data_IF_772375099443
#
_entry.id   IF_772375099443
#
_cell.length_a   1.000
_cell.length_b   1.000
_cell.length_c   1.000
_cell.angle_alpha   90.00
_cell.angle_beta   90.00
_cell.angle_gamma   90.00
#
_symmetry.space_group_name_H-M   'P 1'
#
loop_
_entity.id
_entity.type
_entity.pdbx_description
1 polymer ?
#
# COMPACT_ATOMS: atom_id res chain seq x y z
N UNK A 1 11.33 -26.29 3.91
CA UNK A 1 12.10 -25.90 5.43
C UNK A 1 12.21 -26.94 6.13
N UNK A 2 13.74 -27.37 6.60
CA UNK A 2 14.51 -28.10 7.90
C UNK A 2 13.78 -27.80 8.80
N UNK A 3 13.38 -28.72 9.81
CA UNK A 3 13.57 -28.60 11.12
C UNK A 3 14.05 -27.49 11.89
N UNK A 4 13.40 -25.82 11.99
CA UNK A 4 14.27 -25.05 12.65
C UNK A 4 12.81 -24.66 13.90
N UNK A 5 12.06 -25.89 14.13
CA UNK A 5 11.16 -25.76 15.05
C UNK A 5 11.61 -26.27 16.67
N UNK A 6 12.66 -27.17 16.62
CA UNK A 6 13.01 -27.46 17.67
C UNK A 6 13.90 -26.31 18.41
N UNK A 7 14.76 -25.65 17.61
CA UNK A 7 15.80 -24.63 18.31
C UNK A 7 14.81 -23.24 18.91
N UNK A 8 14.08 -23.23 18.09
CA UNK A 8 13.15 -22.29 18.45
C UNK A 8 12.47 -22.08 19.89
N UNK A 9 12.58 -23.25 20.52
CA UNK A 9 11.85 -23.84 21.64
C UNK A 9 12.56 -23.25 23.23
N UNK A 10 13.86 -23.18 22.74
CA UNK A 10 14.86 -22.63 23.69
C UNK A 10 14.55 -20.72 23.95
N UNK A 11 14.69 -20.33 23.19
CA UNK A 11 14.81 -19.20 23.02
C UNK A 11 13.53 -18.59 23.82
N UNK A 12 14.01 -17.09 24.38
CA UNK A 12 13.41 -16.56 25.08
C UNK A 12 11.63 -16.15 23.93
N UNK A 13 10.69 -15.81 24.97
CA UNK A 13 9.64 -15.62 24.04
C UNK A 13 9.18 -14.02 23.55
N UNK A 14 8.94 -13.58 22.56
CA UNK A 14 8.91 -12.10 22.25
C UNK A 14 7.73 -11.63 23.54
N UNK A 15 8.93 -10.47 23.78
CA UNK A 15 8.36 -9.60 24.84
C UNK A 15 7.60 -7.90 24.28
N UNK A 16 6.59 -7.28 25.41
CA UNK A 16 6.34 -6.02 24.55
C UNK A 16 7.67 -4.94 23.85
N UNK A 17 8.74 -4.52 24.89
CA UNK A 17 9.91 -4.10 23.90
C UNK A 17 10.29 -4.34 22.72
N UNK A 18 10.14 -5.97 22.62
CA UNK A 18 10.73 -5.81 21.14
C UNK A 18 9.21 -5.65 20.05
N UNK A 19 8.21 -5.89 20.46
CA UNK A 19 7.35 -4.91 19.58
C UNK A 19 7.53 -3.43 19.30
N UNK A 20 7.57 -3.03 20.43
CA UNK A 20 7.59 -1.44 20.24
C UNK A 20 8.97 -1.11 19.90
N UNK A 21 9.69 -2.21 19.85
CA UNK A 21 10.94 -1.53 19.31
C UNK A 21 11.49 -1.95 17.98
N UNK A 22 9.78 -2.50 16.95
CA UNK A 22 9.92 -2.94 16.06
C UNK A 22 10.91 -1.73 15.06
N UNK A 23 10.87 -1.68 14.04
CA UNK A 23 11.67 -0.90 12.61
C UNK A 23 10.03 -1.18 11.92
N UNK A 24 9.50 0.03 11.63
CA UNK A 24 8.26 -0.30 10.61
C UNK A 24 9.25 -0.04 8.63
N UNK A 25 8.07 -0.28 8.03
CA UNK A 25 8.39 -0.48 6.24
C UNK A 25 7.67 0.18 5.65
N UNK A 26 7.72 1.53 4.86
CA UNK A 26 6.77 1.63 3.77
C UNK A 26 7.28 2.84 2.61
N UNK A 27 6.96 2.89 1.59
CA UNK A 27 7.21 3.62 0.42
C UNK A 27 7.81 3.28 -0.21
N UNK A 28 8.33 1.72 -0.43
CA UNK A 28 9.09 1.45 -1.03
C UNK A 28 9.32 1.35 -2.37
N UNK A 29 10.26 1.87 -3.31
CA UNK A 29 10.37 1.90 -5.05
C UNK A 29 11.33 1.47 -5.44
N UNK A 30 11.36 0.92 -6.70
CA UNK A 30 12.59 0.92 -7.34
C UNK A 30 13.01 2.09 -8.14
N UNK A 31 14.42 2.76 -8.51
CA UNK A 31 14.59 3.13 -9.49
C UNK A 31 14.70 2.78 -11.04
N UNK A 32 14.21 3.93 -11.99
CA UNK A 32 13.85 3.07 -13.10
C UNK A 32 14.67 2.27 -13.71
N UNK A 33 16.33 2.79 -13.77
CA UNK A 33 17.35 2.12 -14.05
C UNK A 33 17.61 0.81 -13.50
N UNK A 34 16.51 0.29 -12.40
CA UNK A 34 16.61 -1.16 -11.91
C UNK A 34 17.73 -1.38 -10.63
N UNK A 35 18.85 -0.42 -10.47
CA UNK A 35 19.67 -0.78 -9.54
C UNK A 35 19.61 -0.12 -8.20
N UNK A 36 18.58 0.84 -7.76
CA UNK A 36 18.64 0.70 -6.15
C UNK A 36 17.18 0.43 -5.92
N UNK A 37 16.80 0.36 -4.69
CA UNK A 37 15.66 0.69 -3.87
C UNK A 37 15.35 1.73 -3.09
N UNK A 38 14.45 2.20 -3.28
CA UNK A 38 14.09 3.71 -2.08
C UNK A 38 13.07 2.80 -0.56
N UNK A 39 13.10 3.54 0.23
CA UNK A 39 12.36 2.85 1.35
C UNK A 39 12.24 3.55 2.65
N UNK A 40 11.23 3.68 3.04
CA UNK A 40 11.18 4.54 4.27
C UNK A 40 11.47 3.71 5.61
N UNK A 41 12.28 3.89 6.64
CA UNK A 41 12.53 3.17 7.71
C UNK A 41 12.21 3.66 8.85
N UNK A 42 10.88 3.64 9.03
CA UNK A 42 10.36 4.18 10.45
C UNK A 42 10.66 3.56 12.09
N UNK A 43 11.31 4.15 12.74
CA UNK A 43 12.04 4.08 14.13
C UNK A 43 11.11 4.13 15.32
N UNK A 44 10.53 3.59 16.14
CA UNK A 44 9.92 4.13 17.31
C UNK A 44 11.22 5.33 18.15
N UNK A 45 10.37 6.71 18.43
CA UNK A 45 10.98 7.88 19.34
C UNK A 45 10.11 7.34 20.55
N UNK A 46 10.80 7.37 21.66
CA UNK A 46 9.40 7.13 23.11
C UNK A 46 9.70 8.15 24.12
N UNK A 47 9.65 9.26 24.05
CA UNK A 47 9.75 10.42 24.88
C UNK A 47 8.44 10.32 25.94
N UNK A 48 8.70 10.76 27.11
CA UNK A 48 7.51 10.90 27.98
C UNK A 48 6.40 11.71 27.64
N UNK A 49 6.40 12.65 26.66
CA UNK A 49 5.35 13.84 26.54
C UNK A 49 5.06 13.38 25.11
N UNK A 50 5.29 12.64 24.39
CA UNK A 50 5.41 12.14 22.72
C UNK A 50 6.07 11.02 22.35
N UNK A 51 5.21 9.98 22.40
CA UNK A 51 5.94 9.09 21.14
C UNK A 51 4.98 8.99 19.74
N UNK A 52 6.29 8.58 18.95
CA UNK A 52 6.01 8.56 17.12
C UNK A 52 6.74 7.55 16.39
N UNK A 53 6.74 7.20 15.43
CA UNK A 53 7.04 6.93 14.55
C UNK A 53 7.98 7.52 13.51
N UNK A 54 9.22 7.77 13.30
CA UNK A 54 10.37 8.50 12.74
C UNK A 54 10.64 8.01 11.55
N UNK A 55 10.34 8.16 10.02
CA UNK A 55 10.89 7.37 9.57
C UNK A 55 11.93 8.11 8.53
N UNK A 56 12.81 7.72 7.91
CA UNK A 56 13.49 8.23 7.09
C UNK A 56 13.88 7.88 6.15
N UNK A 57 13.91 8.20 4.84
CA UNK A 57 14.48 7.14 3.30
C UNK A 57 16.03 6.81 3.08
N UNK A 58 15.75 5.57 3.05
CA UNK A 58 17.29 4.52 2.80
C UNK A 58 17.41 4.09 1.16
N UNK A 59 18.34 3.75 0.78
CA UNK A 59 18.47 3.02 0.01
C UNK A 59 19.71 1.59 0.12
N UNK A 60 19.31 0.89 -0.87
CA UNK A 60 20.14 -0.36 -0.74
C UNK A 60 20.14 -0.84 -2.33
N UNK A 61 21.27 -1.19 -3.26
CA UNK A 61 21.71 -1.56 -4.07
C UNK A 61 20.52 -3.06 -4.42
N UNK A 62 19.77 -3.20 -5.63
CA UNK A 62 19.11 -4.22 -5.88
C UNK A 62 19.89 -5.31 -6.11
N UNK A 63 21.77 -5.66 -6.27
CA UNK A 63 22.21 -7.09 -6.06
C UNK A 63 22.48 -6.90 -4.77
N UNK A 64 21.98 -6.39 -3.90
CA UNK A 64 22.35 -6.43 -2.27
C UNK A 64 23.40 -5.66 -1.48
N UNK A 65 23.54 -5.96 -0.08
CA UNK A 65 24.62 -5.08 0.40
C UNK A 65 24.03 -4.24 1.82
N UNK A 66 24.36 -3.46 1.99
CA UNK A 66 24.08 -3.18 3.41
C UNK A 66 22.96 -1.17 3.09
N UNK A 67 21.67 -1.57 3.65
CA UNK A 67 21.31 -0.01 3.64
C UNK A 67 22.12 0.81 3.87
N UNK A 68 22.06 1.96 3.46
CA UNK A 68 21.92 3.35 3.98
C UNK A 68 21.13 4.52 4.03
N UNK A 69 21.65 5.53 5.47
CA UNK A 69 20.14 6.52 5.33
C UNK A 69 20.63 7.50 4.30
N UNK A 70 19.82 7.55 3.27
CA UNK A 70 19.66 8.87 2.35
C UNK A 70 19.48 10.59 3.08
N UNK A 71 18.39 10.08 4.26
CA UNK A 71 17.93 11.42 4.49
C UNK A 71 18.34 11.32 6.19
N UNK A 72 18.72 12.43 6.49
CA UNK A 72 18.54 12.51 8.50
C UNK A 72 17.98 13.66 8.24
N UNK A 73 17.13 13.93 9.48
CA UNK A 73 16.73 15.41 9.97
C UNK A 73 15.76 14.78 11.39
N UNK A 74 15.44 15.95 12.30
CA UNK A 74 14.82 16.01 13.59
C UNK A 74 13.72 15.30 13.74
N UNK A 75 12.74 15.64 12.43
CA UNK A 75 11.36 14.78 12.13
C UNK A 75 11.62 13.74 11.04
N UNK A 76 10.16 13.37 10.41
CA UNK A 76 9.98 12.23 9.63
C UNK A 76 9.79 12.46 8.20
N UNK A 77 10.84 12.19 7.24
CA UNK A 77 10.25 12.15 5.79
C UNK A 77 9.40 10.96 5.12
N UNK A 78 8.97 10.97 4.14
CA UNK A 78 8.26 9.85 3.82
C UNK A 78 8.21 9.99 1.72
N UNK A 79 7.48 9.17 1.55
CA UNK A 79 6.75 8.86 0.55
C UNK A 79 7.91 9.76 -1.07
N UNK A 80 9.36 8.68 -0.81
CA UNK A 80 10.03 8.65 -1.90
C UNK A 80 9.62 8.25 -3.49
N UNK A 81 10.39 9.46 -4.36
CA UNK A 81 9.71 9.46 -5.50
C UNK A 81 11.27 9.49 -6.63
N UNK A 82 11.70 8.01 -7.46
CA UNK A 82 12.40 8.55 -8.30
C UNK A 82 12.46 9.18 -9.22
N UNK A 83 13.05 10.11 -9.71
CA UNK A 83 13.78 10.92 -10.94
C UNK A 83 13.67 10.11 -12.11
N UNK A 84 13.14 10.36 -12.94
CA UNK A 84 13.08 9.19 -14.02
C UNK A 84 15.13 9.03 -14.75
N UNK A 85 15.42 9.82 -14.41
CA UNK A 85 17.01 9.82 -14.99
C UNK A 85 17.83 9.07 -13.93
N UNK A 86 17.02 8.62 -12.57
CA UNK A 86 17.75 7.85 -11.59
C UNK A 86 18.61 8.12 -11.21
N UNK A 87 19.02 9.61 -10.69
CA UNK A 87 20.01 10.49 -10.25
C UNK A 87 19.48 11.06 -8.64
N UNK A 88 18.61 11.20 -8.17
CA UNK A 88 17.62 12.23 -7.43
C UNK A 88 16.24 11.21 -7.08
N UNK A 89 16.15 11.91 -5.39
CA UNK A 89 14.74 11.57 -5.02
C UNK A 89 13.83 12.78 -4.57
N UNK A 90 12.45 13.10 -5.36
CA UNK A 90 11.91 13.72 -4.62
C UNK A 90 11.36 13.45 -3.28
N UNK A 91 10.55 14.03 -2.58
CA UNK A 91 10.22 13.01 -0.67
C UNK A 91 9.44 14.45 -0.23
N UNK A 92 8.63 14.05 0.78
CA UNK A 92 7.86 14.26 1.78
C UNK A 92 8.87 14.22 3.12
N UNK A 93 9.02 15.76 3.46
CA UNK A 93 9.43 16.43 4.70
C UNK A 93 9.03 16.43 5.89
N UNK A 94 9.25 16.46 7.07
CA UNK A 94 8.39 16.89 8.07
C UNK A 94 9.37 18.74 9.17
N UNK A 95 10.55 18.33 8.37
CA UNK A 95 11.54 19.48 8.85
C UNK A 95 11.32 20.20 9.43
N UNK A 96 10.03 21.38 8.62
CA UNK A 96 9.48 22.98 9.10
C UNK A 96 8.12 22.43 9.94
N UNK A 97 7.59 23.70 10.49
CA UNK A 97 6.25 23.40 10.84
C UNK A 97 5.12 22.87 10.00
N UNK A 98 4.96 22.56 8.46
CA UNK A 98 4.75 21.87 7.81
C UNK A 98 5.22 21.03 6.94
N UNK A 99 4.77 19.55 6.19
CA UNK A 99 4.71 18.83 5.20
C UNK A 99 5.82 19.78 3.86
N UNK A 100 7.15 19.51 2.98
CA UNK A 100 6.99 19.94 2.43
C UNK A 100 7.59 19.19 1.07
N UNK A 101 7.59 19.80 -0.25
CA UNK A 101 8.50 18.84 -1.28
C UNK A 101 9.61 19.30 -1.01
N UNK A 102 10.63 17.93 -1.11
CA UNK A 102 12.45 18.54 -0.72
C UNK A 102 12.95 17.29 -2.16
N UNK A 103 14.08 17.50 -2.81
CA UNK A 103 14.96 16.78 -3.44
C UNK A 103 16.43 16.43 -2.58
N UNK A 104 16.64 15.29 -3.03
CA UNK A 104 18.00 14.94 -2.80
C UNK A 104 18.50 13.97 -3.71
N UNK A 105 19.94 14.33 -4.05
CA UNK A 105 20.70 13.41 -4.85
C UNK A 105 20.97 11.80 -4.30
N UNK A 106 21.16 10.47 -5.21
CA UNK A 106 21.15 9.82 -4.67
C UNK A 106 22.51 9.33 -4.03
N UNK A 107 23.56 10.26 -3.73
CA UNK A 107 24.61 10.16 -3.64
C UNK A 107 24.96 11.02 -2.35
N UNK A 108 23.69 11.10 -1.79
CA UNK A 108 23.76 12.19 -0.48
C UNK A 108 23.98 13.96 -0.62
N UNK A 109 24.36 14.20 0.67
CA UNK A 109 24.34 15.39 0.28
C UNK A 109 23.13 16.45 1.29
N UNK A 110 23.56 17.72 1.02
CA UNK A 110 22.27 18.52 1.12
C UNK A 110 20.76 18.81 0.41
N UNK A 111 19.56 17.99 1.01
CA UNK A 111 18.02 18.61 0.30
C UNK A 111 18.04 20.01 -0.07
N UNK A 112 17.44 19.25 -1.01
CA UNK A 112 16.56 21.17 -1.38
C UNK A 112 15.34 21.29 -1.23
N UNK A 113 14.77 22.03 -0.52
CA UNK A 113 13.55 22.46 -0.63
C UNK A 113 12.93 22.84 -1.64
N UNK A 114 11.87 22.19 -2.30
CA UNK A 114 11.14 22.91 -3.31
C UNK A 114 10.30 23.81 -3.52
N UNK A 115 9.08 23.56 -2.08
CA UNK A 115 8.44 24.27 -2.15
C UNK A 115 7.97 25.11 -0.42
N UNK A 116 7.08 26.06 -0.35
CA UNK A 116 7.17 27.28 0.54
C UNK A 116 5.94 27.23 0.98
N UNK A 117 4.63 26.28 1.18
CA UNK A 117 3.65 26.40 0.68
C UNK A 117 2.78 26.56 2.69
N UNK A 118 1.60 27.58 2.62
CA UNK A 118 1.02 27.72 4.09
C UNK A 118 0.51 26.42 4.89
N UNK A 119 0.21 25.67 3.96
CA UNK A 119 -0.62 24.73 4.86
C UNK A 119 0.37 23.35 4.82
N UNK A 120 0.81 23.12 3.92
CA UNK A 120 2.23 21.58 3.84
C UNK A 120 1.73 21.62 2.33
N UNK A 121 2.61 20.61 1.46
CA UNK A 121 2.37 19.94 0.62
C UNK A 121 2.70 18.45 0.68
N UNK A 122 2.16 17.50 0.07
CA UNK A 122 2.48 16.10 -0.46
C UNK A 122 2.69 15.20 -1.29
N UNK A 123 2.77 13.99 -1.64
CA UNK A 123 2.30 13.50 -2.96
C UNK A 123 3.05 13.85 -4.15
N UNK A 124 4.54 14.02 -3.75
CA UNK A 124 5.11 14.51 -5.17
C UNK A 124 5.20 13.65 -6.57
N UNK A 125 5.06 13.75 -7.41
CA UNK A 125 5.23 13.20 -8.63
C UNK A 125 5.89 13.75 -9.65
N UNK A 126 7.04 13.01 -9.95
CA UNK A 126 7.67 13.43 -11.49
C UNK A 126 6.91 13.11 -12.47
N UNK A 127 7.33 14.15 -13.63
CA UNK A 127 6.85 13.40 -14.84
C UNK A 127 7.80 13.31 -15.39
N UNK A 128 7.41 12.07 -16.51
CA UNK A 128 8.26 11.33 -17.47
C UNK A 128 9.59 12.31 -18.23
N UNK A 129 9.58 13.65 -18.20
CA UNK A 129 10.76 14.19 -18.65
C UNK A 129 11.59 14.50 -17.35
N UNK A 130 11.55 14.47 -16.29
CA UNK A 130 11.78 14.61 -14.90
C UNK A 130 12.31 16.80 -14.82
N UNK A 131 11.47 17.11 -15.65
CA UNK A 131 11.68 18.99 -15.55
C UNK A 131 10.92 19.73 -14.32
N UNK A 132 9.97 19.07 -13.65
CA UNK A 132 8.69 19.25 -13.62
C UNK A 132 8.22 18.19 -12.06
N UNK A 133 7.78 18.74 -11.31
CA UNK A 133 6.54 17.91 -10.03
C UNK A 133 5.31 18.20 -10.16
N UNK A 134 4.22 17.36 -9.92
CA UNK A 134 3.16 17.99 -9.52
C UNK A 134 3.56 17.36 -8.17
N UNK A 135 2.00 17.80 -7.23
CA UNK A 135 2.09 17.72 -5.86
C UNK A 135 0.67 18.26 -5.53
N UNK A 136 0.02 17.66 -4.04
CA UNK A 136 -0.83 18.35 -3.70
C UNK A 136 -0.34 19.17 -2.90
N UNK A 137 -1.92 20.30 -2.68
CA UNK A 137 -1.28 20.85 -1.21
C UNK A 137 -3.35 21.22 -0.47
N UNK A 138 -2.49 20.89 0.79
CA UNK A 138 -3.38 21.24 1.59
C UNK A 138 -4.27 22.33 1.79
N UNK A 139 -5.84 22.68 1.44
CA UNK A 139 -6.65 24.25 2.02
C UNK A 139 -6.01 24.78 3.06
N UNK A 140 -6.67 25.67 2.92
CA UNK A 140 -6.29 27.48 4.58
C UNK A 140 -7.54 26.95 4.63
N UNK A 141 -8.01 27.21 6.05
CA UNK A 141 -8.65 27.11 7.21
C UNK A 141 -9.48 28.45 6.61
N UNK A 142 -11.09 28.26 6.87
CA UNK A 142 -11.86 29.30 6.69
C UNK A 142 -11.87 30.16 8.16
N UNK A 143 -11.53 31.50 7.85
CA UNK A 143 -12.04 32.64 9.01
C UNK A 143 -12.89 31.61 10.64
N UNK A 144 -13.59 30.77 10.09
CA UNK A 144 -14.62 30.13 11.14
C UNK A 144 -13.51 28.97 11.64
N UNK A 145 -12.85 27.79 10.91
CA UNK A 145 -12.45 27.28 11.03
C UNK A 145 -11.15 27.84 12.15
N UNK A 146 -10.50 28.48 11.99
CA UNK A 146 -9.61 29.35 12.43
C UNK A 146 -9.55 29.56 13.78
N UNK A 147 -10.81 30.24 13.94
CA UNK A 147 -11.74 30.41 15.12
C UNK A 147 -12.03 29.69 16.08
N UNK A 148 -12.92 28.55 15.30
CA UNK A 148 -13.02 27.22 16.37
C UNK A 148 -11.78 26.42 16.45
N UNK A 149 -10.41 26.32 16.01
CA UNK A 149 -9.31 25.95 16.56
C UNK A 149 -9.00 26.65 17.83
N UNK A 150 -8.63 27.68 17.59
CA UNK A 150 -8.23 29.29 18.74
C UNK A 150 -9.08 28.81 19.79
N UNK A 151 -10.62 28.42 19.66
CA UNK A 151 -11.54 28.36 20.69
C UNK A 151 -11.32 26.81 21.52
N UNK A 152 -10.63 26.53 20.93
CA UNK A 152 -10.09 24.88 20.95
C UNK A 152 -11.16 23.86 20.96
N UNK A 153 -12.56 24.03 20.06
CA UNK A 153 -13.45 23.49 19.47
C UNK A 153 -12.97 22.21 18.48
N UNK A 154 -12.66 21.34 19.03
CA UNK A 154 -12.28 20.05 18.15
C UNK A 154 -13.21 19.12 17.72
N UNK A 155 -14.38 19.76 18.08
CA UNK A 155 -15.85 18.49 17.60
C UNK A 155 -16.19 18.76 16.19
N UNK A 156 -15.73 17.44 15.82
CA UNK A 156 -16.16 17.38 14.14
C UNK A 156 -17.29 16.43 13.82
N UNK A 157 -18.77 16.86 13.59
CA UNK A 157 -19.67 15.86 13.36
C UNK A 157 -19.56 15.43 11.71
N UNK A 158 -19.43 14.10 12.05
CA UNK A 158 -19.31 13.24 10.80
C UNK A 158 -20.69 13.59 9.99
N UNK A 159 -20.87 14.00 8.92
CA UNK A 159 -21.51 14.21 7.92
C UNK A 159 -22.48 15.21 7.78
N UNK A 160 -22.01 16.29 8.59
CA UNK A 160 -22.67 17.91 8.76
C UNK A 160 -21.52 18.67 8.67
N UNK A 161 -19.90 18.64 9.35
CA UNK A 161 -18.84 19.48 9.43
C UNK A 161 -18.21 18.91 7.79
N UNK A 162 -17.84 19.88 7.10
CA UNK A 162 -17.27 19.53 5.60
C UNK A 162 -15.70 19.49 6.30
N UNK A 163 -15.43 18.01 5.80
CA UNK A 163 -13.70 17.75 5.89
C UNK A 163 -13.28 18.70 4.82
N UNK A 164 -11.91 18.97 5.35
CA UNK A 164 -11.16 19.78 4.77
C UNK A 164 -10.59 19.12 2.52
N UNK A 165 -10.81 19.98 1.58
CA UNK A 165 -10.50 19.74 1.04
C UNK A 165 -8.49 19.50 0.49
N UNK A 166 -8.77 18.44 -0.66
CA UNK A 166 -6.68 18.38 -0.68
C UNK A 166 -7.20 19.20 -2.13
N UNK A 167 -6.36 20.49 -2.65
CA UNK A 167 -6.80 20.68 -4.26
C UNK A 167 -4.95 19.81 -4.69
N UNK A 168 -5.72 19.76 -6.50
CA UNK A 168 -4.28 19.37 -6.67
C UNK A 168 -4.17 21.02 -7.05
N UNK A 169 -2.75 21.81 -6.90
CA UNK A 169 -1.91 22.80 -6.99
C UNK A 169 -1.59 23.17 -8.50
N UNK A 170 -1.97 24.20 -9.19
CA UNK A 170 -1.96 24.15 -10.55
C UNK A 170 -2.41 23.49 -11.27
N UNK A 171 -4.06 23.70 -10.97
CA UNK A 171 -4.77 23.23 -12.35
C UNK A 171 -6.94 23.62 -11.72
N UNK A 172 -6.95 22.88 -11.10
CA UNK A 172 -8.51 22.73 -10.77
C UNK A 172 -9.44 24.05 -10.39
N UNK A 173 -10.60 24.70 -10.88
CA UNK A 173 -11.59 25.68 -9.77
C UNK A 173 -12.53 24.99 -9.95
N UNK A 174 -12.92 24.45 -8.58
CA UNK A 174 -14.45 23.68 -8.84
C UNK A 174 -14.19 23.25 -7.43
N UNK A 175 -15.70 22.54 -6.58
CA UNK A 175 -16.07 21.77 -5.83
C UNK A 175 -15.46 20.75 -6.12
N UNK A 176 -14.42 19.70 -5.74
CA UNK A 176 -13.77 18.38 -5.90
C UNK A 176 -13.42 17.20 -4.36
N UNK A 177 -13.74 16.50 -4.02
CA UNK A 177 -12.87 16.01 -3.06
C UNK A 177 -11.78 14.84 -3.47
N UNK A 178 -10.04 14.88 -3.72
CA UNK A 178 -9.81 14.22 -4.15
C UNK A 178 -9.13 12.93 -3.38
N UNK A 179 -9.49 11.78 -3.78
CA UNK A 179 -9.52 10.68 -2.75
C UNK A 179 -8.07 10.02 -3.00
N UNK A 180 -7.46 9.73 -4.13
CA UNK A 180 -5.72 8.97 -3.93
C UNK A 180 -4.97 10.19 -4.59
N UNK A 181 -3.56 9.61 -4.68
CA UNK A 181 -2.68 10.20 -5.19
C UNK A 181 -2.75 10.35 -6.75
N UNK A 182 -2.22 11.25 -7.16
CA UNK A 182 -2.43 12.04 -8.58
C UNK A 182 -1.29 10.98 -9.45
N UNK A 183 -1.48 10.79 -10.18
CA UNK A 183 -0.83 9.92 -11.51
C UNK A 183 -0.47 10.76 -12.48
N UNK A 184 0.71 11.61 -13.19
CA UNK A 184 0.62 12.10 -14.44
C UNK A 184 0.70 11.72 -15.77
N UNK A 185 0.68 11.77 -16.82
CA UNK A 185 1.32 11.67 -17.92
C UNK A 185 1.44 12.45 -18.64
N UNK A 186 2.82 12.35 -19.69
CA UNK A 186 3.11 13.69 -20.57
C UNK A 186 3.01 15.05 -20.15
N UNK A 187 2.84 15.64 -18.83
CA UNK A 187 2.71 16.80 -18.55
C UNK A 187 1.27 17.78 -19.16
N UNK A 188 0.76 17.27 -19.84
CA UNK A 188 -0.54 17.97 -20.65
C UNK A 188 -2.10 17.39 -19.64
N UNK A 189 -1.72 16.36 -19.05
CA UNK A 189 -3.05 15.67 -17.98
C UNK A 189 -2.64 15.12 -17.75
N UNK A 190 -3.69 15.08 -15.63
CA UNK A 190 -3.66 14.26 -14.71
C UNK A 190 -5.05 13.63 -14.75
N UNK A 191 -4.56 12.50 -14.36
CA UNK A 191 -5.84 11.80 -13.78
C UNK A 191 -5.50 11.47 -12.01
N UNK A 192 -6.98 11.86 -11.59
CA UNK A 192 -7.59 11.94 -10.17
C UNK A 192 -8.49 10.84 -10.21
N UNK A 193 -8.86 10.50 -9.17
CA UNK A 193 -9.86 10.14 -8.26
C UNK A 193 -10.86 11.15 -7.74
N UNK A 194 -12.30 11.68 -8.16
CA UNK A 194 -12.83 12.42 -7.49
C UNK A 194 -14.05 11.43 -6.66
N UNK A 195 -14.22 11.78 -5.47
CA UNK A 195 -15.74 11.34 -4.54
C UNK A 195 -16.89 12.49 -4.78
N UNK A 196 -18.23 12.22 -4.35
CA UNK A 196 -19.25 13.01 -4.45
C UNK A 196 -19.33 13.40 -2.83
N UNK A 197 -18.47 13.05 -2.10
CA UNK A 197 -18.31 13.75 -0.71
C UNK A 197 -16.87 13.43 0.19
N UNK A 198 -16.48 14.08 0.80
CA UNK A 198 -15.04 13.95 1.50
C UNK A 198 -15.52 12.68 2.67
N UNK A 199 -16.70 12.32 2.85
CA UNK A 199 -17.25 11.02 3.49
C UNK A 199 -15.90 9.89 3.42
N UNK A 200 -15.52 9.14 4.15
CA UNK A 200 -15.06 7.79 4.44
C UNK A 200 -15.71 6.95 3.22
N UNK A 201 -16.82 7.20 3.04
CA UNK A 201 -17.54 5.63 2.41
C UNK A 201 -17.32 6.27 1.20
N UNK A 202 -17.53 7.81 0.54
CA UNK A 202 -17.86 7.93 -0.50
C UNK A 202 -16.24 8.59 -1.41
N UNK A 203 -15.55 8.55 -0.36
CA UNK A 203 -13.65 8.08 -1.00
C UNK A 203 -14.01 6.56 -1.46
N UNK A 204 -14.33 5.66 -0.30
CA UNK A 204 -13.92 4.72 -0.50
C UNK A 204 -14.53 3.51 -1.77
N UNK A 205 -15.76 4.04 -1.66
CA UNK A 205 -16.74 3.45 -2.91
C UNK A 205 -17.76 4.02 -3.93
N UNK A 206 -17.22 5.17 -4.25
CA UNK A 206 -18.40 6.10 -5.01
C UNK A 206 -16.96 7.24 -5.95
N UNK A 207 -15.79 6.58 -5.40
CA UNK A 207 -14.84 7.07 -6.37
C UNK A 207 -15.19 7.35 -7.96
N UNK A 208 -14.63 8.25 -8.84
CA UNK A 208 -14.73 8.59 -10.17
C UNK A 208 -13.30 9.08 -10.91
N UNK A 209 -13.06 7.96 -11.94
CA UNK A 209 -11.72 8.61 -12.57
C UNK A 209 -12.31 9.67 -13.76
N UNK A 210 -11.46 11.45 -13.26
CA UNK A 210 -11.48 12.02 -14.14
C UNK A 210 -9.77 12.65 -14.88
N UNK A 211 -9.97 13.20 -15.92
CA UNK A 211 -8.75 13.90 -16.48
C UNK A 211 -9.17 15.26 -16.16
N UNK A 212 -8.10 16.12 -15.92
CA UNK A 212 -7.89 17.72 -15.85
C UNK A 212 -6.65 18.06 -17.22
N UNK A 213 -7.22 18.85 -17.76
CA UNK A 213 -6.06 19.29 -18.53
C UNK A 213 -5.02 20.43 -17.72
N UNK A 214 -3.59 20.05 -17.93
CA UNK A 214 -2.57 21.06 -17.17
C UNK A 214 -2.55 22.80 -17.69
N UNK A 215 -2.92 23.43 -19.08
CA UNK A 215 -2.88 24.98 -19.80
C UNK A 215 -4.91 25.45 -19.17
N UNK A 216 -5.56 24.67 -19.85
CA UNK A 216 -6.88 24.90 -19.82
C UNK A 216 -7.28 24.74 -19.16
N UNK A 217 -7.18 24.06 -17.66
CA UNK A 217 -7.87 23.39 -16.42
C UNK A 217 -9.39 22.80 -16.67
N UNK A 218 -9.57 22.70 -17.98
CA UNK A 218 -10.95 21.89 -18.33
C UNK A 218 -10.65 20.34 -17.77
N UNK A 219 -11.69 20.17 -16.96
CA UNK A 219 -11.81 18.60 -15.81
C UNK A 219 -13.37 18.10 -17.02
N UNK A 220 -12.68 16.94 -17.04
CA UNK A 220 -13.75 15.83 -17.87
C UNK A 220 -13.55 14.69 -17.23
N UNK A 221 -14.69 14.05 -16.79
CA UNK A 221 -14.70 12.33 -16.64
C UNK A 221 -14.22 12.05 -17.29
N UNK A 222 -13.65 10.73 -16.88
CA UNK A 222 -12.94 9.77 -18.26
C UNK A 222 -13.82 8.37 -18.45
N UNK A 223 -15.06 8.14 -17.18
CA UNK A 223 -15.52 6.81 -17.44
C UNK A 223 -16.50 6.97 -17.25
N UNK A 224 -17.72 5.94 -17.53
CA UNK A 224 -18.95 5.96 -17.15
C UNK A 224 -19.61 5.15 -16.87
N UNK A 225 -19.15 4.16 -15.93
CA UNK A 225 -19.30 3.26 -14.66
C UNK A 225 -20.03 3.68 -13.76
N UNK A 226 -21.14 2.99 -13.27
CA UNK A 226 -21.76 2.99 -11.76
C UNK A 226 -20.44 2.04 -10.70
N UNK A 227 -20.96 2.76 -9.97
CA UNK A 227 -20.17 1.91 -8.58
C UNK A 227 -18.35 2.77 -8.48
N UNK A 228 -18.14 2.17 -8.07
CA UNK A 228 -16.86 3.19 -7.33
C UNK A 228 -15.25 2.70 -8.23
N UNK A 229 -14.41 3.75 -8.71
CA UNK A 229 -13.38 3.29 -9.87
C UNK A 229 -12.48 4.27 -8.34
N UNK A 230 -11.25 3.53 -8.94
CA UNK A 230 -9.99 3.72 -7.85
C UNK A 230 -8.65 3.18 -8.60
N UNK A 231 -7.10 4.11 -7.83
CA UNK A 231 -5.73 3.70 -8.55
C UNK A 231 -5.45 3.64 -9.85
N UNK A 232 -5.86 4.80 -10.42
CA UNK A 232 -5.54 5.46 -11.70
C UNK A 232 -3.66 5.07 -11.90
N UNK A 233 -3.95 4.90 -13.63
CA UNK A 233 -2.00 4.48 -13.57
C UNK A 233 -2.09 4.95 -15.15
N UNK A 234 -1.26 6.34 -15.38
CA UNK A 234 -0.76 6.10 -16.94
C UNK A 234 -0.34 4.80 -17.23
N UNK A 235 -0.63 4.52 -18.87
CA UNK A 235 0.43 3.88 -19.70
C UNK A 235 1.69 5.01 -20.00
N UNK A 236 2.75 3.71 -20.02
CA UNK A 236 4.13 4.86 -20.11
C UNK A 236 3.78 5.63 -21.61
N UNK A 237 2.94 5.69 -23.03
CA UNK A 237 2.84 6.44 -23.86
C UNK A 237 2.17 7.31 -23.49
N UNK A 238 1.17 7.30 -22.51
CA UNK A 238 0.60 8.61 -21.54
C UNK A 238 -1.26 8.38 -23.30
N UNK A 239 -1.29 7.25 -23.36
CA UNK A 239 -2.44 7.08 -24.12
C UNK A 239 -3.52 6.42 -23.60
N UNK A 240 -3.57 5.98 -22.52
CA UNK A 240 -4.34 4.93 -21.97
C UNK A 240 -4.13 5.23 -19.93
N UNK A 241 -5.27 4.90 -19.47
CA UNK A 241 -5.44 4.68 -18.17
C UNK A 241 -5.77 3.41 -17.41
N UNK A 242 -4.79 2.63 -16.79
CA UNK A 242 -5.89 1.76 -15.83
C UNK A 242 -6.27 2.05 -14.67
N UNK A 243 -7.25 1.69 -14.07
CA UNK A 243 -7.79 2.12 -13.16
C UNK A 243 -8.30 0.67 -12.36
N UNK A 244 -8.57 0.03 -10.83
CA UNK A 244 -9.79 -0.34 -10.49
C UNK A 244 -11.19 0.04 -11.00
N UNK A 245 -11.74 -0.80 -10.91
CA UNK A 245 -13.54 -0.91 -10.98
C UNK A 245 -14.47 -1.79 -10.22
N UNK A 246 -14.99 -1.42 -9.32
CA UNK A 246 -16.41 -1.92 -8.82
C UNK A 246 -17.56 -1.64 -8.47
N UNK A 247 -18.32 -2.64 -9.39
CA UNK A 247 -19.56 -2.19 -10.09
C UNK A 247 -20.80 -1.92 -9.16
N UNK A 248 -20.40 -2.43 -7.49
CA UNK A 248 -21.55 -2.47 -6.63
C UNK A 248 -20.54 -2.32 -5.27
N UNK A 249 -21.72 -1.20 -4.22
CA UNK A 249 -20.80 -1.16 -2.86
C UNK A 249 -20.95 -2.54 -2.36
N UNK A 250 -19.04 -2.37 -2.47
CA UNK A 250 -18.28 -3.70 -1.90
C UNK A 250 -18.55 -4.98 -3.06
N UNK A 251 -18.54 -4.88 -4.47
CA UNK A 251 -17.74 -5.51 -5.28
C UNK A 251 -16.94 -6.05 -5.52
N UNK A 252 -16.38 -6.86 -6.66
CA UNK A 252 -15.25 -7.16 -6.63
C UNK A 252 -14.20 -6.08 -6.96
N UNK A 253 -13.46 -6.15 -6.59
CA UNK A 253 -12.64 -4.66 -7.65
C UNK A 253 -11.57 -5.61 -8.99
N UNK A 254 -12.66 -5.28 -10.01
CA UNK A 254 -11.74 -5.68 -11.50
C UNK A 254 -10.30 -4.23 -12.21
N UNK A 255 -9.44 -5.01 -12.77
CA UNK A 255 -8.78 -3.76 -13.54
C UNK A 255 -9.33 -3.92 -15.37
N UNK A 256 -9.50 -2.24 -15.17
CA UNK A 256 -9.75 -1.44 -16.24
C UNK A 256 -8.67 -1.10 -16.95
N UNK A 257 -9.25 -1.10 -18.19
CA UNK A 257 -8.24 -0.28 -18.79
C UNK A 257 -9.23 0.88 -19.97
N UNK A 258 -8.64 2.17 -20.45
CA UNK A 258 -9.89 3.28 -21.40
C UNK A 258 -8.45 4.38 -21.73
N UNK A 259 -9.11 4.45 -22.97
CA UNK A 259 -8.17 5.27 -23.84
C UNK A 259 -8.11 6.70 -23.39
N UNK A 260 -7.22 7.56 -23.06
CA UNK A 260 -7.28 8.96 -22.37
C UNK A 260 -8.28 9.81 -23.01
N UNK A 261 -8.50 9.75 -24.41
CA UNK A 261 -9.28 10.15 -24.94
C UNK A 261 -11.11 9.84 -24.78
N UNK A 262 -11.26 8.86 -23.98
CA UNK A 262 -12.51 8.15 -23.50
C UNK A 262 -13.32 7.29 -24.07
N UNK A 263 -14.11 6.76 -23.71
CA UNK A 263 -15.38 5.45 -24.77
C UNK A 263 -14.93 4.48 -23.89
N UNK A 264 -15.34 3.23 -24.67
CA UNK A 264 -15.62 2.27 -23.62
C UNK A 264 -14.27 1.85 -23.51
N UNK A 265 -14.32 0.94 -21.79
CA UNK A 265 -13.12 0.38 -21.00
C UNK A 265 -13.25 -1.13 -21.37
N UNK A 266 -12.36 -1.46 -21.57
CA UNK A 266 -11.88 -2.71 -21.41
C UNK A 266 -11.59 -3.32 -19.58
N UNK A 267 -12.45 -4.59 -19.18
CA UNK A 267 -12.29 -4.98 -18.31
C UNK A 267 -11.03 -6.05 -18.38
N UNK A 268 -9.82 -6.42 -17.98
CA UNK A 268 -8.74 -7.32 -17.88
C UNK A 268 -9.19 -8.41 -17.71
N UNK A 269 -9.50 -8.39 -16.23
CA UNK A 269 -9.87 -9.57 -15.33
C UNK A 269 -10.92 -10.27 -15.81
N UNK A 270 -12.19 -9.69 -16.25
CA UNK A 270 -13.28 -10.47 -16.59
C UNK A 270 -13.13 -12.07 -16.28
N UNK A 271 -11.55 -12.22 -17.56
CA UNK A 271 -12.01 -13.78 -17.77
C UNK A 271 -11.29 -14.95 -17.22
N UNK A 272 -10.55 -14.64 -16.33
CA UNK A 272 -9.75 -15.46 -15.35
C UNK A 272 -9.56 -15.32 -13.63
N UNK A 273 -9.86 -14.31 -13.45
CA UNK A 273 -9.44 -13.58 -11.91
C UNK A 273 -10.77 -13.38 -10.92
N UNK A 274 -11.03 -14.53 -9.86
CA UNK A 274 -12.41 -14.57 -8.97
C UNK A 274 -11.25 -13.61 -7.85
N UNK A 275 -10.93 -12.46 -7.82
CA UNK A 275 -10.01 -11.95 -6.90
C UNK A 275 -10.12 -10.89 -6.91
N UNK A 276 -10.14 -9.89 -6.37
CA UNK A 276 -9.66 -8.40 -6.11
C UNK A 276 -8.33 -8.16 -6.51
N UNK A 277 -7.89 -7.62 -7.83
CA UNK A 277 -6.86 -6.24 -8.22
C UNK A 277 -6.33 -5.50 -7.19
N UNK A 278 -5.37 -5.20 -6.80
CA UNK A 278 -5.18 -3.58 -6.19
C UNK A 278 -3.68 -3.37 -6.81
N UNK A 279 -3.18 -2.22 -6.33
CA UNK A 279 -1.96 -1.75 -6.64
C UNK A 279 -1.31 -1.38 -8.52
N UNK A 280 -2.46 -1.23 -9.11
CA UNK A 280 -2.02 -1.99 -10.66
C UNK A 280 -0.59 -1.05 -11.30
N UNK A 281 -0.08 -1.33 -11.65
CA UNK A 281 1.63 -0.93 -12.16
C UNK A 281 1.37 -1.10 -13.76
N UNK A 282 1.75 -0.42 -14.72
CA UNK A 282 1.89 -0.68 -15.73
C UNK A 282 3.36 -1.29 -16.18
N UNK A 283 3.42 -2.09 -17.45
CA UNK A 283 5.00 -2.65 -17.45
C UNK A 283 5.18 -0.98 -18.34
N UNK A 284 6.82 -1.24 -18.42
CA UNK A 284 7.43 -0.18 -19.24
C UNK A 284 7.03 0.03 -20.70
N UNK A 285 6.73 -1.39 -21.71
CA UNK A 285 6.12 -1.46 -22.91
C UNK A 285 5.01 -0.89 -23.10
N UNK A 286 4.39 -0.97 -21.75
CA UNK A 286 2.38 -0.58 -22.11
C UNK A 286 1.67 -1.83 -22.61
N UNK A 287 2.34 -3.17 -22.41
CA UNK A 287 1.75 -4.01 -23.10
C UNK A 287 1.59 -5.21 -21.94
N UNK A 288 1.70 -5.12 -20.66
CA UNK A 288 0.68 -5.55 -19.60
C UNK A 288 0.57 -4.60 -18.35
N UNK A 289 -0.08 -5.00 -17.51
CA UNK A 289 -0.01 -4.44 -16.37
C UNK A 289 -0.16 -5.15 -15.03
N UNK A 290 0.94 -5.00 -14.20
CA UNK A 290 1.49 -5.90 -12.89
C UNK A 290 0.28 -5.18 -11.89
N UNK A 291 -0.15 -6.42 -11.03
CA UNK A 291 -1.15 -6.13 -9.62
C UNK A 291 -1.20 -7.23 -9.08
N UNK A 292 -1.14 -6.54 -7.36
CA UNK A 292 -1.30 -7.77 -6.24
C UNK A 292 -2.87 -8.09 -6.26
N UNK A 293 -3.15 -9.30 -6.15
CA UNK A 293 -4.43 -10.03 -5.42
C UNK A 293 -4.32 -10.95 -4.75
N UNK A 294 -5.09 -10.37 -3.46
CA UNK A 294 -5.70 -11.43 -2.20
C UNK A 294 -5.85 -12.72 -2.54
N UNK A 295 -5.23 -14.22 -2.32
CA UNK A 295 -5.55 -15.87 -3.32
C UNK A 295 -5.67 -16.24 -1.88
N UNK A 296 -6.82 -16.51 -1.22
CA UNK A 296 -6.80 -16.72 0.17
C UNK A 296 -6.61 -16.01 1.27
N UNK A 297 -5.47 -16.51 2.21
CA UNK A 297 -4.40 -15.81 3.61
C UNK A 297 -3.70 -14.90 2.55
N UNK A 298 -2.88 -15.28 1.53
CA UNK A 298 -1.78 -14.92 0.77
C UNK A 298 -2.12 -13.86 0.33
N UNK A 299 -0.92 -12.78 -0.44
CA UNK A 299 -1.14 -11.57 -1.27
C UNK A 299 0.30 -11.71 -2.35
N UNK A 300 -0.20 -12.04 -3.70
CA UNK A 300 0.32 -12.45 -4.61
C UNK A 300 0.49 -11.40 -5.64
N UNK A 301 1.97 -11.54 -6.49
CA UNK A 301 2.04 -10.63 -7.87
C UNK A 301 1.28 -11.28 -8.97
N UNK A 302 0.79 -10.54 -9.67
CA UNK A 302 0.01 -11.07 -11.05
C UNK A 302 -0.26 -9.82 -12.18
N UNK A 303 0.32 -10.80 -12.99
CA UNK A 303 -0.03 -9.93 -14.61
C UNK A 303 -1.19 -9.97 -15.77
N UNK A 304 -1.78 -9.01 -16.35
CA UNK A 304 -2.78 -9.01 -17.23
C UNK A 304 -2.17 -8.41 -18.27
N UNK A 305 -2.26 -8.87 -19.67
CA UNK A 305 -1.48 -8.87 -21.01
C UNK A 305 -2.72 -8.06 -21.58
N UNK A 306 -2.27 -6.86 -22.29
CA UNK A 306 -3.65 -6.02 -22.72
C UNK A 306 -4.29 -6.45 -24.30
N UNK A 307 -3.33 -7.47 -25.15
CA UNK A 307 -3.66 -7.70 -26.18
C UNK A 307 -3.81 -9.55 -26.15
N UNK A 308 -3.63 -10.25 -24.70
CA UNK A 308 -4.48 -11.52 -24.20
C UNK A 308 -5.34 -11.38 -23.31
N UNK A 309 -5.76 -12.50 -23.51
CA UNK A 309 -7.33 -12.77 -22.63
C UNK A 309 -6.50 -13.61 -20.89
N UNK A 310 -5.28 -13.09 -21.08
CA UNK A 310 -4.31 -14.13 -20.17
C UNK A 310 -4.22 -13.26 -18.82
N UNK A 311 -4.60 -14.52 -17.34
CA UNK A 311 -3.81 -13.78 -16.12
C UNK A 311 -2.86 -14.97 -15.91
N UNK A 312 -1.59 -13.99 -15.71
CA UNK A 312 -0.51 -15.19 -14.91
C UNK A 312 -0.35 -14.63 -13.77
N UNK A 313 -0.03 -15.67 -12.43
CA UNK A 313 0.45 -15.54 -11.23
C UNK A 313 1.56 -15.60 -11.67
N UNK A 314 2.40 -14.79 -10.65
CA UNK A 314 3.48 -14.35 -11.00
C UNK A 314 4.56 -15.13 -9.67
N UNK A 315 4.07 -14.60 -8.54
CA UNK A 315 4.45 -15.27 -7.27
C UNK A 315 3.62 -16.15 -6.15
N UNK A 316 4.86 -17.32 -6.09
CA UNK A 316 3.72 -18.31 -5.26
C UNK A 316 4.75 -18.44 -4.00
N UNK A 317 3.64 -18.11 -2.76
CA UNK A 317 4.66 -18.98 -1.58
C UNK A 317 3.51 -18.43 -0.69
N UNK A 318 4.13 -18.66 0.90
CA UNK A 318 3.52 -18.51 1.49
C UNK A 318 4.00 -17.05 2.42
N UNK A 319 3.27 -16.13 1.83
CA UNK A 319 3.92 -14.71 2.33
C UNK A 319 2.99 -13.98 1.82
N UNK A 320 2.88 -12.73 2.16
CA UNK A 320 2.21 -11.28 1.92
C UNK A 320 3.03 -10.68 1.64
N UNK A 321 2.73 -10.07 -0.40
CA UNK A 321 3.36 -8.82 -0.79
C UNK A 321 2.58 -7.49 -0.52
N UNK A 322 3.11 -6.31 -0.90
CA UNK A 322 2.79 -4.46 -0.82
C UNK A 322 3.74 -4.46 -1.60
N UNK A 323 3.48 -2.82 -1.79
CA UNK A 323 4.26 -1.47 -2.10
C UNK A 323 5.14 -2.31 -3.70
N UNK A 324 4.54 -2.88 -4.79
CA UNK A 324 5.25 -2.63 -5.66
C UNK A 324 5.40 -1.80 -6.46
N UNK A 325 6.49 -2.15 -7.61
CA UNK A 325 7.22 -0.95 -8.69
C UNK A 325 7.61 -1.94 -9.42
N UNK A 326 7.83 -1.37 -10.71
CA UNK A 326 8.94 -1.91 -11.71
C UNK A 326 10.10 -1.06 -12.45
N UNK A 327 10.94 -2.01 -12.41
CA UNK A 327 11.95 -1.59 -13.37
C UNK A 327 11.91 -1.26 -14.76
N UNK A 328 12.56 -0.05 -15.78
CA UNK A 328 12.14 0.22 -17.10
C UNK A 328 12.69 -1.36 -17.84
N UNK A 329 13.92 -1.95 -17.27
CA UNK A 329 14.23 -3.39 -17.86
C UNK A 329 12.88 -4.51 -18.51
N UNK A 330 11.73 -3.96 -17.63
CA UNK A 330 10.65 -5.02 -17.65
C UNK A 330 10.34 -6.07 -17.46
N UNK A 331 12.16 -6.58 -16.02
CA UNK A 331 11.97 -7.90 -15.48
C UNK A 331 11.96 -7.82 -13.93
N UNK A 332 12.65 -6.50 -13.41
CA UNK A 332 12.52 -6.61 -12.16
C UNK A 332 11.62 -5.89 -11.65
N UNK A 333 11.40 -6.22 -10.53
CA UNK A 333 10.22 -5.61 -9.68
C UNK A 333 10.85 -5.62 -8.05
N UNK A 334 10.15 -4.12 -7.47
CA UNK A 334 10.23 -4.39 -6.16
C UNK A 334 9.19 -4.67 -5.05
N UNK A 335 9.14 -5.23 -3.98
CA UNK A 335 7.80 -5.32 -3.22
C UNK A 335 8.29 -5.11 -1.82
N UNK A 336 7.46 -5.41 -1.05
CA UNK A 336 7.42 -5.10 0.32
C UNK A 336 7.04 -6.76 0.31
N UNK A 337 7.74 -7.52 1.10
CA UNK A 337 7.05 -8.87 1.84
C UNK A 337 6.91 -9.05 2.91
N UNK A 338 6.54 -9.80 3.46
CA UNK A 338 5.91 -10.17 5.03
C UNK A 338 5.69 -11.71 5.00
N UNK A 339 6.34 -12.47 6.30
CA UNK A 339 6.12 -13.60 6.48
C UNK A 339 5.82 -14.49 7.71
N UNK A 340 4.85 -14.91 8.10
CA UNK A 340 3.94 -16.04 9.39
C UNK A 340 5.58 -15.16 10.48
N UNK A 341 6.42 -15.19 10.35
CA UNK A 341 7.63 -15.52 11.38
C UNK A 341 8.43 -14.20 10.91
N UNK A 342 8.31 -13.18 9.89
CA UNK A 342 9.22 -12.12 9.83
C UNK A 342 8.59 -10.78 9.30
N UNK A 343 8.41 -9.79 9.95
CA UNK A 343 7.86 -8.68 9.28
C UNK A 343 8.36 -8.17 8.00
N UNK A 344 7.58 -7.24 7.40
CA UNK A 344 7.99 -6.72 6.39
C UNK A 344 9.47 -6.78 6.09
N UNK A 345 10.06 -6.63 4.68
CA UNK A 345 11.12 -6.24 4.08
C UNK A 345 11.20 -6.30 2.72
N UNK A 346 12.03 -5.61 2.41
CA UNK A 346 12.16 -4.72 0.99
C UNK A 346 12.89 -6.27 0.18
N UNK A 347 11.92 -6.60 -1.04
CA UNK A 347 12.31 -7.95 -1.84
C UNK A 347 12.25 -7.35 -3.35
N UNK A 348 13.28 -7.68 -4.21
CA UNK A 348 13.65 -7.55 -5.51
C UNK A 348 13.83 -8.98 -6.00
N UNK A 349 13.17 -9.16 -7.70
CA UNK A 349 12.58 -10.38 -8.20
C UNK A 349 12.49 -9.91 -9.43
N UNK A 350 12.13 -11.27 -10.27
CA UNK A 350 11.90 -11.66 -11.63
C UNK A 350 10.66 -11.69 -11.99
N UNK A 351 9.88 -10.87 -12.99
CA UNK A 351 8.77 -11.05 -13.43
C UNK A 351 8.88 -12.30 -14.06
N UNK A 352 9.48 -12.69 -15.02
CA UNK A 352 9.78 -13.68 -15.79
C UNK A 352 9.72 -15.22 -14.58
N UNK A 353 10.82 -15.35 -13.90
CA UNK A 353 10.65 -16.50 -12.68
C UNK A 353 9.62 -16.39 -11.57
N UNK A 354 9.45 -15.35 -10.97
CA UNK A 354 8.82 -15.07 -10.14
C UNK A 354 9.50 -15.11 -8.75
N UNK A 355 10.80 -15.45 -8.65
CA UNK A 355 11.74 -15.40 -7.53
C UNK A 355 11.86 -14.28 -7.27
N UNK A 356 12.31 -14.24 -5.77
CA UNK A 356 12.54 -12.63 -5.19
C UNK A 356 13.70 -13.23 -4.01
N UNK A 357 14.43 -12.45 -4.13
CA UNK A 357 15.60 -12.16 -2.73
C UNK A 357 15.24 -10.59 -2.26
N UNK A 358 15.65 -11.35 -0.75
CA UNK A 358 15.43 -10.23 0.19
C UNK A 358 16.52 -9.32 0.02
N UNK A 359 16.19 -8.23 1.05
CA UNK A 359 17.54 -7.18 0.09
C UNK A 359 17.71 -6.43 1.74
N UNK A 360 17.22 -6.31 2.66
CA UNK A 360 16.70 -6.15 3.96
C UNK A 360 16.48 -7.01 4.72
N UNK A 361 16.63 -6.20 5.98
CA UNK A 361 16.14 -7.39 7.09
C UNK A 361 16.23 -6.03 8.14
N UNK A 362 14.95 -5.66 8.34
CA UNK A 362 14.54 -4.11 9.74
C UNK A 362 15.10 -4.80 10.99
N UNK A 363 14.58 -5.96 11.27
CA UNK A 363 13.78 -6.29 12.43
C UNK A 363 14.62 -7.75 12.71
N UNK A 364 16.13 -7.53 13.02
CA UNK A 364 17.16 -8.68 12.64
C UNK A 364 16.85 -9.58 14.45
N UNK A 365 16.63 -8.47 15.55
CA UNK A 365 16.26 -8.70 16.63
C UNK A 365 15.27 -10.10 16.78
N UNK A 366 14.57 -10.29 16.35
CA UNK A 366 13.34 -11.74 16.17
C UNK A 366 14.06 -12.73 15.42
N UNK A 367 15.39 -12.71 15.62
CA UNK A 367 15.46 -13.94 15.25
C UNK A 367 16.07 -15.16 16.40
N UNK A 368 16.16 -13.87 17.50
CA UNK A 368 16.28 -14.87 18.47
C UNK A 368 15.50 -14.82 19.68
N UNK A 369 13.76 -14.58 18.90
CA UNK A 369 12.63 -14.94 19.87
C UNK A 369 12.55 -16.36 19.33
N UNK A 370 11.78 -16.96 20.27
CA UNK A 370 10.43 -17.95 20.79
C UNK A 370 8.88 -17.55 19.69
N UNK A 371 8.64 -18.00 18.42
CA UNK A 371 7.42 -17.47 17.67
C UNK A 371 6.47 -18.95 17.87
N UNK A 372 5.24 -18.52 18.28
CA UNK A 372 4.16 -19.62 17.89
C UNK A 372 3.59 -19.63 16.37
N UNK A 373 4.00 -21.33 16.05
CA UNK A 373 3.44 -22.02 15.12
C UNK A 373 2.29 -21.07 14.84
N UNK A 374 1.96 -21.02 13.20
CA UNK A 374 1.18 -20.45 12.81
C UNK A 374 0.25 -21.46 11.72
N UNK A 375 -0.71 -21.71 11.63
CA UNK A 375 -1.53 -22.98 10.93
C UNK A 375 -2.20 -22.11 10.29
N UNK A 376 -2.54 -22.45 8.68
CA UNK A 376 -3.39 -22.36 7.92
C UNK A 376 -4.62 -23.23 8.42
N UNK A 377 -5.75 -23.35 9.00
CA UNK A 377 -6.85 -24.05 9.11
C UNK A 377 -8.21 -23.94 8.41
N UNK A 378 -8.76 -24.64 8.02
CA UNK A 378 -10.26 -24.99 7.29
C UNK A 378 -11.38 -25.43 7.82
N UNK A 379 -12.15 -25.30 7.71
CA UNK A 379 -13.38 -25.78 7.98
C UNK A 379 -14.77 -25.57 7.20
N UNK A 380 -16.05 -26.24 7.22
CA UNK A 380 -16.90 -25.74 6.38
C UNK A 380 -17.65 -25.38 7.26
N UNK A 381 -18.76 -24.25 7.00
CA UNK A 381 -19.15 -23.81 7.41
C UNK A 381 -20.70 -24.29 7.26
N UNK A 382 -22.13 -23.85 7.99
CA UNK A 382 -23.24 -24.47 8.46
C UNK A 382 -23.94 -24.38 6.85
N UNK A 383 -23.56 -23.80 5.90
CA UNK A 383 -24.25 -23.84 4.29
C UNK A 383 -23.15 -24.51 3.43
N UNK A 384 -22.07 -25.22 4.02
CA UNK A 384 -21.53 -26.09 3.63
C UNK A 384 -19.95 -24.74 2.15
N UNK A 385 -19.90 -23.79 2.98
CA UNK A 385 -19.01 -23.40 2.01
C UNK A 385 -17.36 -23.32 2.78
N UNK A 386 -16.68 -23.69 2.55
CA UNK A 386 -15.34 -24.18 3.16
C UNK A 386 -14.70 -22.52 3.66
N UNK A 387 -14.22 -22.51 4.85
CA UNK A 387 -13.55 -21.32 5.37
C UNK A 387 -12.31 -21.58 5.81
N UNK A 388 -11.48 -20.21 5.57
CA UNK A 388 -10.05 -20.62 6.15
C UNK A 388 -9.74 -20.00 7.78
N UNK A 389 -9.15 -19.78 8.38
CA UNK A 389 -8.24 -18.61 9.41
C UNK A 389 -7.52 -19.51 9.64
N UNK A 390 -6.45 -18.26 10.58
CA UNK A 390 -4.83 -19.00 10.99
C UNK A 390 -5.02 -18.81 12.40
N UNK A 391 -4.51 -19.93 12.68
CA UNK A 391 -4.46 -20.66 14.44
C UNK A 391 -3.06 -20.09 15.01
N UNK A 392 -2.54 -19.24 15.96
CA UNK A 392 -0.96 -19.17 16.10
C UNK A 392 -1.33 -19.85 17.15
N UNK A 393 -0.57 -21.08 17.42
CA UNK A 393 -0.25 -22.45 18.30
C UNK A 393 0.65 -21.46 19.91
N UNK A 394 0.43 -22.02 21.23
CA UNK A 394 1.36 -21.77 21.91
C UNK A 394 2.98 -22.04 21.84
N UNK A 395 3.65 -21.30 21.97
CA UNK A 395 5.27 -21.55 22.28
C UNK A 395 5.45 -22.94 22.84
N UNK A 396 5.96 -23.75 22.34
CA UNK A 396 6.27 -24.89 22.98
C UNK A 396 5.16 -26.28 22.84
N UNK A 397 4.25 -26.02 22.08
CA UNK A 397 2.77 -26.49 22.19
C UNK A 397 3.06 -27.95 22.20
N UNK A 398 1.86 -28.94 23.15
CA UNK A 398 2.13 -30.35 23.55
C UNK A 398 0.64 -30.58 22.92
N UNK A 399 1.04 -31.53 21.96
CA UNK A 399 -0.58 -32.53 21.38
C UNK A 399 -1.31 -33.28 22.54
N UNK A 400 -2.30 -33.04 22.24
CA UNK A 400 -3.26 -33.43 24.09
C UNK A 400 -3.48 -32.61 25.61
N UNK A 401 -2.48 -31.52 24.96
CA UNK A 401 -2.70 -30.50 26.34
C UNK A 401 -3.72 -29.81 25.71
N UNK A 402 -4.46 -29.11 26.53
CA UNK A 402 -5.69 -28.21 26.54
C UNK A 402 -4.67 -26.56 26.97
N UNK A 403 -4.55 -25.73 26.07
CA UNK A 403 -4.81 -24.11 26.38
C UNK A 403 -5.66 -23.15 26.10
N UNK A 404 -5.32 -22.23 26.65
CA UNK A 404 -6.53 -21.02 26.69
C UNK A 404 -6.48 -20.50 25.42
N UNK A 405 -7.60 -20.06 24.40
CA UNK A 405 -7.93 -19.69 23.40
C UNK A 405 -8.02 -18.29 23.18
N UNK A 406 -7.41 -17.46 22.56
CA UNK A 406 -7.96 -15.86 22.07
C UNK A 406 -8.42 -16.26 21.02
N UNK A 407 -9.58 -15.77 20.73
CA UNK A 407 -10.40 -15.76 19.45
C UNK A 407 -10.53 -14.01 19.04
N UNK A 408 -9.93 -13.56 17.64
CA UNK A 408 -9.89 -12.56 17.15
C UNK A 408 -10.73 -12.22 15.93
N UNK A 409 -11.91 -12.29 15.99
CA UNK A 409 -12.89 -12.15 14.81
C UNK A 409 -12.66 -10.83 14.20
N UNK A 410 -12.53 -9.86 13.34
CA UNK A 410 -12.39 -8.94 12.92
C UNK A 410 -13.70 -9.06 11.50
N UNK A 411 -13.85 -7.60 11.20
CA UNK A 411 -15.33 -7.30 10.66
C UNK A 411 -15.75 -5.69 10.94
N UNK A 412 -14.97 -5.18 10.13
CA UNK A 412 -14.61 -3.30 10.09
C UNK A 412 -15.26 -2.98 8.71
N UNK A 413 -14.42 -3.41 7.61
CA UNK A 413 -14.42 -3.50 6.48
C UNK A 413 -15.62 -4.67 5.60
N UNK A 414 -16.49 -4.60 5.01
CA UNK A 414 -17.18 -5.54 4.23
C UNK A 414 -16.32 -6.14 3.10
N UNK A 415 -15.80 -7.26 3.03
CA UNK A 415 -14.73 -8.01 2.27
C UNK A 415 -13.52 -8.35 3.01
N UNK A 416 -13.11 -7.51 3.89
CA UNK A 416 -11.80 -7.83 4.67
C UNK A 416 -11.69 -8.92 5.36
N UNK A 417 -10.48 -9.65 4.75
CA UNK A 417 -10.14 -11.14 5.54
C UNK A 417 -8.79 -11.08 5.77
N UNK A 418 -8.48 -12.01 7.05
CA UNK A 418 -7.16 -12.04 7.65
C UNK A 418 -5.87 -12.70 7.05
N UNK A 419 -4.47 -12.37 7.08
CA UNK A 419 -3.91 -12.36 5.92
C UNK A 419 -2.43 -13.09 6.76
N UNK A 420 -1.45 -13.83 5.72
CA UNK A 420 -0.19 -14.89 6.52
C UNK A 420 0.68 -13.82 7.30
N UNK A 421 1.07 -12.44 6.63
CA UNK A 421 1.86 -11.86 7.39
C UNK A 421 2.34 -12.03 8.60
N UNK A 422 3.24 -10.85 8.86
CA UNK A 422 3.78 -11.06 10.81
C UNK A 422 2.85 -10.61 11.70
N UNK A 423 2.19 -11.38 12.83
CA UNK A 423 1.31 -10.69 13.70
C UNK A 423 2.35 -10.41 14.96
N UNK A 424 2.60 -9.57 15.45
CA UNK A 424 3.17 -9.38 16.64
C UNK A 424 2.21 -9.93 17.75
N UNK A 425 1.11 -9.05 17.95
CA UNK A 425 0.13 -9.68 19.06
C UNK A 425 0.14 -11.17 19.70
N UNK A 426 0.22 -11.75 18.13
CA UNK A 426 -0.30 -13.38 18.03
C UNK A 426 0.84 -14.07 18.89
N UNK A 427 2.16 -13.69 17.95
CA UNK A 427 3.36 -14.42 18.97
C UNK A 427 3.51 -13.51 20.33
N UNK A 428 3.21 -13.11 20.85
CA UNK A 428 3.24 -11.87 22.14
C UNK A 428 2.39 -13.09 22.83
N UNK A 429 0.96 -13.53 22.86
CA UNK A 429 0.11 -14.17 23.29
C UNK A 429 0.16 -15.74 23.38
N UNK A 430 0.97 -15.96 22.45
CA UNK A 430 1.70 -16.90 22.40
C UNK A 430 2.68 -17.61 23.11
N UNK A 431 3.69 -16.47 23.50
CA UNK A 431 4.55 -16.57 24.24
C UNK A 431 3.97 -16.86 25.71
N UNK A 432 2.84 -16.32 25.91
CA UNK A 432 2.36 -16.48 26.96
C UNK A 432 1.29 -17.91 27.75
N UNK A 433 1.75 -18.63 26.54
CA UNK A 433 1.04 -19.71 26.66
C UNK A 433 -0.58 -19.85 26.35
N UNK A 434 -1.16 -18.91 25.27
CA UNK A 434 -2.24 -18.64 24.47
C UNK A 434 -2.49 -19.14 23.40
N UNK A 435 -3.49 -20.48 22.76
CA UNK A 435 -3.61 -20.32 21.12
C UNK A 435 -4.04 -18.71 21.18
N UNK A 436 -3.94 -18.51 19.73
CA UNK A 436 -4.94 -17.32 19.12
C UNK A 436 -5.12 -17.74 17.71
N UNK A 437 -6.56 -17.40 17.71
CA UNK A 437 -7.11 -18.17 16.29
C UNK A 437 -8.15 -16.46 15.81
N UNK A 438 -7.35 -16.30 14.66
CA UNK A 438 -7.93 -15.43 13.86
C UNK A 438 -8.80 -15.78 12.75
N UNK A 439 -10.32 -16.33 12.47
CA UNK A 439 -11.05 -17.06 11.78
C UNK A 439 -11.54 -15.54 10.51
N UNK A 440 -11.18 -16.22 9.07
CA UNK A 440 -11.98 -15.41 8.44
C UNK A 440 -13.42 -15.75 8.34
N UNK A 441 -14.24 -14.66 7.57
CA UNK A 441 -15.74 -14.90 8.12
C UNK A 441 -16.00 -14.88 6.58
N UNK A 442 -17.33 -15.39 6.25
CA UNK A 442 -17.97 -15.94 4.77
C UNK A 442 -18.64 -13.87 4.28
N UNK A 443 -17.91 -13.94 3.02
CA UNK A 443 -18.51 -12.21 2.63
C UNK A 443 -17.20 -11.83 2.57
N UNK A 444 -15.78 -12.50 3.10
CA UNK A 444 -14.45 -11.66 2.98
C UNK A 444 -13.53 -12.29 1.79
N UNK A 445 -12.58 -11.41 1.16
CA UNK A 445 -11.89 -11.36 0.41
C UNK A 445 -10.85 -12.50 0.41
N UNK A 446 -10.20 -12.73 -0.97
CA UNK A 446 -9.66 -14.18 -1.34
C UNK A 446 -10.29 -15.83 -1.77
N UNK A 447 -11.22 -15.32 -1.86
CA UNK A 447 -12.28 -16.48 -2.25
C UNK A 447 -12.94 -17.03 -3.02
N UNK A 448 -13.11 -15.55 -3.60
CA UNK A 448 -13.98 -15.15 -4.90
C UNK A 448 -15.37 -13.96 -4.78
N UNK A 449 -15.84 -13.71 -5.64
CA UNK A 449 -16.70 -13.24 -5.48
C UNK A 449 -18.48 -13.72 -5.23
N UNK A 450 -18.76 -15.43 -5.19
CA UNK A 450 -19.78 -15.77 -5.02
C UNK A 450 -19.53 -16.43 -3.38
N UNK A 451 -18.68 -16.14 -2.66
CA UNK A 451 -17.88 -16.04 -1.62
C UNK A 451 -18.05 -14.90 -0.39
N UNK A 452 -17.87 -13.76 -1.28
CA UNK A 452 -17.98 -12.04 -0.70
C UNK A 452 -18.96 -11.64 -0.47
N UNK A 453 -19.88 -12.16 -1.58
CA UNK A 453 -21.40 -11.62 -2.00
C UNK A 453 -22.89 -12.47 -1.13
N UNK A 454 -22.07 -14.20 -0.72
CA UNK A 454 -22.51 -14.93 0.45
C UNK A 454 -23.34 -14.11 1.19
N UNK A 455 -24.51 -13.71 1.58
CA UNK A 455 -25.17 -12.82 2.35
C UNK A 455 -26.01 -13.92 3.65
N UNK A 456 -25.88 -13.69 4.90
CA UNK A 456 -26.43 -14.42 5.33
C UNK A 456 -27.73 -14.66 5.60
#
# INVERSE_FOLDING_TARGET
MTDNTQERRELRTLQPEDIVGMKGLSGSVISPDGKWAAFVRAVPVLETEKSEYRGHIWLVSTDGGEPFQLTNGPNGDSNPQWAPDSTQLAFVSRRGDKTQIWIIPITGGEAKQLTHTKNGASNPQWSFDGKQIAFLKTEQDSEADEKRKKAKDDRIVMGVDDFKQQHLWRLTAGDFHVSEPLVVAGWEQIAFVSAPSPNADDMMFNGIVHLVDIETKNVRKLTAHTGGESSPRWSPDGGQIAYLHSPERYGQKDLHIISAAGGASTNLTAIQLDRNADAPVWSPDGEAIYFIAMDRVRWQLYSAAKAKDEIRQITRGDYVIGGISIADDSDTFLCTRSEPYAPADVCVGSIRTGEMKQLTKLNPQLENVALGEVQVIQWQSSDGLEIEGLLCLPVGYEAGRSYPLIVEPHGWVPRSSRDLGFKPTWHYFSGEGFAYFAPNFRGGDGYGNDFATAKL
#
